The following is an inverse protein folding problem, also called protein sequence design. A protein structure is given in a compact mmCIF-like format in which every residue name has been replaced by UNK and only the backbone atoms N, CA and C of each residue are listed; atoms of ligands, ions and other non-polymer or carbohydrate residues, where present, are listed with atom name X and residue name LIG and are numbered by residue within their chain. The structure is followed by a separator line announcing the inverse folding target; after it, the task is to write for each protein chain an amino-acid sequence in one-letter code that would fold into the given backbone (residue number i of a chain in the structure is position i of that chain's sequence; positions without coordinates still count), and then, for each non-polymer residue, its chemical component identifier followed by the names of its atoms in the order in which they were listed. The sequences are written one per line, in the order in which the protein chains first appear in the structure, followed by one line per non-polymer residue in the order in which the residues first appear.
data_IF_565079928614
#
_entry.id   IF_565079928614
#
_cell.length_a   1.000
_cell.length_b   1.000
_cell.length_c   1.000
_cell.angle_alpha   90.00
_cell.angle_beta   90.00
_cell.angle_gamma   90.00
#
_symmetry.space_group_name_H-M   'P 1'
#
loop_
_entity.id
_entity.type
_entity.pdbx_description
1 polymer ?
#
# COMPACT_ATOMS: atom_id res chain seq x y z
N UNK A 1 -16.09 6.17 15.92
CA UNK A 1 -16.36 6.43 14.18
C UNK A 1 -14.51 6.51 14.42
N UNK A 2 -14.55 6.13 12.40
CA UNK A 2 -13.57 5.43 11.81
C UNK A 2 -12.41 6.54 12.23
N UNK A 3 -12.84 7.76 12.28
CA UNK A 3 -11.64 8.87 12.22
C UNK A 3 -11.15 9.31 13.48
N UNK A 4 -11.80 8.89 14.64
CA UNK A 4 -10.90 8.68 16.18
C UNK A 4 -10.55 7.35 16.19
N UNK A 5 -10.45 6.19 14.63
CA UNK A 5 -9.69 4.97 15.41
C UNK A 5 -8.11 5.34 14.55
N UNK A 6 -8.57 6.07 13.76
CA UNK A 6 -7.21 6.51 12.25
C UNK A 6 -6.62 7.64 13.58
N UNK A 7 -7.36 8.43 14.42
CA UNK A 7 -5.71 9.62 14.70
C UNK A 7 -5.25 8.90 16.03
N UNK A 8 -6.13 7.57 16.71
CA UNK A 8 -5.92 6.58 18.31
C UNK A 8 -4.44 6.06 17.56
N UNK A 9 -4.67 5.54 16.53
CA UNK A 9 -3.54 4.15 16.26
C UNK A 9 -2.76 4.81 15.07
N UNK A 10 -2.67 6.76 14.82
CA UNK A 10 -1.91 6.81 13.57
C UNK A 10 -2.08 6.37 12.55
N UNK A 11 -3.46 5.46 11.69
CA UNK A 11 -3.38 4.85 10.76
C UNK A 11 -3.87 5.86 9.59
N UNK A 12 -3.39 5.41 8.51
CA UNK A 12 -4.01 6.59 7.36
C UNK A 12 -5.55 6.02 6.76
N UNK A 13 -6.11 6.89 6.31
CA UNK A 13 -7.78 6.90 5.66
C UNK A 13 -7.74 7.29 4.29
N UNK A 14 -8.32 6.19 3.80
CA UNK A 14 -8.84 6.33 2.44
C UNK A 14 -10.42 7.02 2.27
N UNK A 15 -10.50 7.83 1.54
CA UNK A 15 -12.06 8.86 1.86
C UNK A 15 -12.24 8.63 0.01
N UNK A 16 -13.47 8.48 -0.19
CA UNK A 16 -14.29 8.58 -1.33
C UNK A 16 -14.85 9.72 -1.18
N UNK A 17 -14.87 10.81 -1.93
CA UNK A 17 -15.88 11.95 -2.52
C UNK A 17 -16.54 11.34 -3.59
N UNK A 18 -17.89 12.00 -3.27
CA UNK A 18 -18.72 12.58 -4.36
C UNK A 18 -18.64 13.06 -5.72
N UNK A 19 -17.80 13.83 -5.79
CA UNK A 19 -16.92 14.63 -6.62
C UNK A 19 -16.47 13.50 -7.62
N UNK A 20 -17.30 14.07 -9.46
CA UNK A 20 -16.72 13.43 -10.51
C UNK A 20 -16.25 13.99 -11.88
N UNK A 21 -15.53 13.10 -11.88
CA UNK A 21 -14.62 14.18 -13.44
C UNK A 21 -15.63 14.42 -14.73
N UNK A 22 -15.14 15.16 -15.33
CA UNK A 22 -15.67 15.67 -16.94
C UNK A 22 -16.66 14.11 -17.60
N UNK A 23 -16.39 13.25 -17.33
CA UNK A 23 -16.39 11.90 -17.78
C UNK A 23 -17.87 11.23 -16.93
N UNK A 24 -18.14 11.88 -15.85
CA UNK A 24 -18.94 11.61 -14.93
C UNK A 24 -18.73 9.72 -14.18
N UNK A 25 -16.65 10.24 -13.98
CA UNK A 25 -16.46 8.88 -13.33
C UNK A 25 -15.87 9.50 -11.72
N UNK A 26 -15.95 8.70 -10.73
CA UNK A 26 -15.54 9.41 -9.34
C UNK A 26 -14.23 9.70 -9.22
N UNK A 27 -13.74 10.78 -8.82
CA UNK A 27 -12.45 10.58 -8.11
C UNK A 27 -11.59 9.97 -7.78
N UNK A 28 -9.63 9.93 -7.83
CA UNK A 28 -9.28 8.30 -6.93
C UNK A 28 -9.69 8.63 -5.31
N UNK A 29 -9.91 7.64 -4.45
CA UNK A 29 -9.85 8.39 -3.03
C UNK A 29 -8.87 9.00 -2.36
N UNK A 30 -8.79 9.99 -1.62
CA UNK A 30 -7.72 10.74 -0.76
C UNK A 30 -7.59 9.62 0.21
N UNK A 31 -5.88 10.12 -0.29
CA UNK A 31 -4.98 8.97 0.93
C UNK A 31 -4.21 9.83 1.85
N UNK A 32 -4.77 9.94 3.28
CA UNK A 32 -4.08 10.92 4.64
C UNK A 32 -4.07 10.69 5.55
N UNK A 33 -2.96 11.23 6.41
CA UNK A 33 -3.13 10.83 7.89
C UNK A 33 -3.82 12.25 8.10
N UNK A 34 -5.37 11.33 9.23
CA UNK A 34 -6.05 12.33 9.97
C UNK A 34 -5.85 13.19 11.22
N UNK A 35 -5.37 14.30 11.58
CA UNK A 35 -4.66 14.84 12.75
C UNK A 35 -5.53 15.55 13.80
N UNK A 36 -7.13 14.95 13.55
CA UNK A 36 -7.78 15.55 14.95
C UNK A 36 -8.52 16.84 14.69
N UNK A 37 -8.01 17.75 13.11
CA UNK A 37 -8.86 18.74 12.61
C UNK A 37 -10.28 18.06 12.27
N UNK A 38 -11.17 18.25 12.54
CA UNK A 38 -12.81 17.74 12.41
C UNK A 38 -13.82 19.09 13.35
N UNK A 39 -14.76 19.84 12.48
CA UNK A 39 -15.59 20.56 12.33
C UNK A 39 -16.96 20.27 12.45
N UNK A 40 -17.79 21.08 12.34
CA UNK A 40 -19.23 20.45 12.28
C UNK A 40 -19.55 20.17 10.73
N UNK A 41 -18.94 20.99 9.75
CA UNK A 41 -19.02 21.00 8.49
C UNK A 41 -18.36 20.16 7.53
N UNK A 42 -16.95 20.65 8.33
CA UNK A 42 -15.55 20.00 7.61
C UNK A 42 -14.83 19.00 8.37
N UNK A 43 -13.85 18.96 7.57
CA UNK A 43 -12.66 18.22 8.58
C UNK A 43 -11.15 18.45 7.57
N UNK A 44 -10.41 18.20 8.20
CA UNK A 44 -8.95 18.40 7.36
C UNK A 44 -8.00 17.39 7.31
N UNK A 45 -7.63 16.60 6.20
CA UNK A 45 -6.79 15.94 6.08
C UNK A 45 -5.50 16.28 4.73
N UNK A 46 -4.31 15.92 5.01
CA UNK A 46 -3.25 16.63 3.60
C UNK A 46 -3.40 18.33 3.98
N UNK A 47 -3.65 19.14 4.79
CA UNK A 47 -3.92 20.46 4.74
C UNK A 47 -5.19 20.92 3.37
N UNK A 48 -5.90 19.82 3.44
CA UNK A 48 -6.76 19.88 2.22
C UNK A 48 -8.36 19.91 3.59
N UNK A 49 -9.12 20.73 2.84
CA UNK A 49 -10.54 20.93 3.95
C UNK A 49 -11.64 19.94 2.81
N UNK A 50 -12.40 18.89 3.81
CA UNK A 50 -13.13 18.48 3.53
C UNK A 50 -14.48 17.87 3.90
N UNK A 51 -15.65 18.73 2.95
CA UNK A 51 -16.53 19.05 3.57
C UNK A 51 -17.61 17.61 3.79
N UNK A 52 -18.06 17.43 5.11
CA UNK A 52 -19.09 15.54 5.24
C UNK A 52 -19.94 15.50 4.30
N UNK A 53 -20.83 16.71 4.04
CA UNK A 53 -21.79 16.55 2.51
C UNK A 53 -21.07 15.77 1.44
N UNK A 54 -19.79 16.22 1.32
CA UNK A 54 -19.34 15.73 -0.19
C UNK A 54 -18.47 13.80 0.08
N UNK A 55 -18.41 13.92 1.56
CA UNK A 55 -17.94 12.08 1.93
C UNK A 55 -18.66 11.26 1.43
N UNK A 56 -18.23 10.01 0.32
CA UNK A 56 -19.44 9.04 0.42
C UNK A 56 -18.95 8.11 1.26
N UNK A 57 -17.33 7.68 1.68
CA UNK A 57 -17.10 6.60 2.10
C UNK A 57 -16.38 7.06 2.91
N UNK A 58 -15.53 6.41 3.68
CA UNK A 58 -14.48 6.33 4.68
C UNK A 58 -13.69 5.46 5.60
N UNK A 59 -12.33 5.05 4.93
CA UNK A 59 -12.18 3.38 5.37
C UNK A 59 -10.38 3.94 6.16
N UNK A 60 -10.37 3.37 6.79
CA UNK A 60 -8.88 3.06 7.25
C UNK A 60 -8.02 2.06 6.82
N UNK A 61 -7.04 2.67 6.06
CA UNK A 61 -6.14 2.11 4.62
C UNK A 61 -5.50 0.99 5.64
N UNK A 62 -5.33 -0.33 4.65
CA UNK A 62 -5.19 -1.58 5.47
C UNK A 62 -3.93 -1.73 4.53
N UNK A 63 -2.74 -1.67 4.95
CA UNK A 63 -1.44 -1.78 4.18
C UNK A 63 -0.80 -3.00 4.47
N UNK A 64 -0.73 -4.04 3.45
CA UNK A 64 -0.48 -4.99 2.84
C UNK A 64 0.88 -4.90 2.61
N UNK A 65 2.15 -5.34 3.35
CA UNK A 65 3.27 -5.61 2.71
C UNK A 65 3.39 -6.37 1.83
N UNK A 66 3.77 -6.17 0.34
CA UNK A 66 3.75 -6.82 -0.89
C UNK A 66 4.53 -8.51 -0.45
N UNK A 67 5.58 -8.22 0.54
CA UNK A 67 6.43 -9.44 0.67
C UNK A 67 5.66 -10.25 1.51
N UNK A 68 4.16 -9.58 2.24
CA UNK A 68 3.29 -10.66 3.20
C UNK A 68 2.18 -11.28 2.05
N UNK A 69 2.38 -10.54 1.07
CA UNK A 69 1.30 -11.33 -0.30
C UNK A 69 2.04 -13.15 -0.38
N UNK A 70 2.44 -13.66 0.40
CA UNK A 70 3.04 -15.31 -0.18
C UNK A 70 1.79 -16.08 -0.56
N UNK A 71 2.13 -16.17 -2.15
CA UNK A 71 1.08 -16.31 -3.14
C UNK A 71 1.25 -17.83 -3.11
N UNK A 72 2.38 -18.25 -2.20
CA UNK A 72 2.21 -19.76 -2.31
C UNK A 72 1.91 -20.67 -0.26
N UNK A 73 1.30 -19.30 0.00
CA UNK A 73 1.01 -19.68 1.98
C UNK A 73 -0.58 -20.39 1.83
N UNK A 74 -1.09 -20.63 0.48
CA UNK A 74 -2.27 -21.47 0.69
C UNK A 74 -2.29 -22.55 0.70
N UNK A 75 -2.10 -22.97 2.09
CA UNK A 75 -2.40 -24.50 2.43
C UNK A 75 -4.12 -25.19 1.89
N UNK A 76 -3.86 -25.81 0.87
CA UNK A 76 -3.86 -26.72 0.14
C UNK A 76 -3.62 -27.43 -1.00
N UNK A 77 -2.23 -28.35 -0.01
CA UNK A 77 -1.43 -29.18 -0.84
C UNK A 77 -2.28 -29.85 -1.69
N UNK A 78 -1.78 -30.62 -2.76
CA UNK A 78 -1.35 -31.80 -2.27
C UNK A 78 0.48 -31.78 -3.51
N UNK A 79 1.62 -31.37 -2.42
CA UNK A 79 2.83 -32.04 -2.83
C UNK A 79 3.53 -31.27 -1.22
N UNK A 80 4.07 -32.48 -0.82
CA UNK A 80 4.84 -32.37 0.65
C UNK A 80 6.30 -32.13 -0.62
N UNK A 81 6.99 -30.95 -0.60
CA UNK A 81 8.10 -30.88 -0.55
C UNK A 81 9.00 -30.59 0.87
N UNK A 82 9.81 -32.23 1.62
CA UNK A 82 10.21 -31.99 2.66
C UNK A 82 11.29 -30.63 2.38
N UNK A 83 11.20 -29.77 3.73
CA UNK A 83 12.06 -28.47 3.86
C UNK A 83 13.49 -29.62 4.36
N UNK A 84 14.34 -29.15 3.52
CA UNK A 84 15.73 -30.08 3.37
C UNK A 84 16.10 -28.61 4.05
N UNK A 85 16.78 -27.98 5.49
CA UNK A 85 18.21 -27.24 5.56
C UNK A 85 18.84 -26.79 4.85
N UNK A 86 19.16 -26.18 3.87
CA UNK A 86 20.59 -25.97 3.22
C UNK A 86 20.53 -24.63 3.95
N UNK A 87 22.00 -25.01 4.25
CA UNK A 87 22.57 -24.24 4.89
C UNK A 87 22.93 -22.78 3.36
N UNK A 88 22.25 -21.47 4.05
CA UNK A 88 22.97 -20.28 3.12
C UNK A 88 24.17 -19.59 2.88
N UNK A 89 25.06 -19.86 2.42
CA UNK A 89 26.55 -19.62 2.44
C UNK A 89 26.87 -20.46 0.57
N UNK A 90 26.56 -19.56 -0.32
CA UNK A 90 27.05 -19.47 -1.15
C UNK A 90 26.84 -18.29 -1.99
N UNK A 91 27.89 -17.30 -1.75
CA UNK A 91 27.63 -15.93 -2.16
C UNK A 91 27.26 -16.18 -3.83
N UNK A 92 26.91 -14.99 -4.55
CA UNK A 92 25.43 -15.60 -5.81
C UNK A 92 27.04 -15.36 -6.56
N UNK A 93 27.36 -16.39 -7.48
CA UNK A 93 28.43 -15.87 -8.55
C UNK A 93 27.76 -15.34 -9.94
N UNK A 94 28.69 -14.43 -10.20
CA UNK A 94 28.59 -13.71 -11.80
C UNK A 94 28.95 -14.68 -12.16
N UNK A 95 27.55 -14.38 -13.22
CA UNK A 95 27.54 -15.69 -14.57
C UNK A 95 27.83 -15.03 -15.65
N UNK A 96 29.08 -15.04 -16.06
CA UNK A 96 29.48 -14.48 -17.51
C UNK A 96 29.14 -15.30 -18.39
N UNK A 97 28.27 -15.29 -19.08
CA UNK A 97 27.76 -16.12 -20.22
C UNK A 97 27.94 -15.49 -21.21
N UNK A 98 27.76 -15.84 -22.98
CA UNK A 98 27.72 -15.18 -24.12
C UNK A 98 27.11 -14.12 -24.22
N UNK A 99 26.02 -13.54 -23.27
CA UNK A 99 25.79 -12.15 -23.41
C UNK A 99 25.26 -11.09 -22.75
N UNK A 100 27.20 -11.91 -21.94
CA UNK A 100 27.08 -11.31 -20.68
C UNK A 100 27.94 -9.55 -21.10
N UNK A 101 27.65 -8.51 -20.99
CA UNK A 101 28.19 -7.33 -21.34
C UNK A 101 28.79 -6.29 -20.05
N UNK A 102 30.12 -6.04 -20.24
CA UNK A 102 30.86 -5.54 -18.95
C UNK A 102 30.31 -4.08 -19.57
N UNK A 103 30.06 -3.52 -18.27
CA UNK A 103 29.61 -1.80 -18.32
C UNK A 103 31.44 -1.64 -18.34
N UNK A 104 31.32 -0.15 -19.37
CA UNK A 104 32.72 0.51 -19.73
C UNK A 104 32.71 1.39 -18.48
N UNK A 105 34.03 1.07 -17.94
CA UNK A 105 34.58 2.01 -16.76
C UNK A 105 35.01 3.40 -17.58
N UNK A 106 34.09 4.41 -16.98
CA UNK A 106 34.55 5.84 -17.77
C UNK A 106 36.20 6.17 -17.20
N UNK A 107 36.67 6.27 -17.73
CA UNK A 107 37.98 6.79 -17.08
C UNK A 107 38.00 8.57 -16.95
#
# INVERSE_FOLDING_TARGET
MILSESFLYHKSVSIQLNTKDEFGRFLDPLVGLFLGEAYDDYFVINDQQIFWSDVRHIEIKKEQKWFDIDYFRNKGSPSKVEEKNKEIDSEVELIKNEYYQSFLEDD
#
